data_IF_875754174650
#
_entry.id   IF_875754174650
#
_cell.length_a   1.000
_cell.length_b   1.000
_cell.length_c   1.000
_cell.angle_alpha   90.00
_cell.angle_beta   90.00
_cell.angle_gamma   90.00
#
_symmetry.space_group_name_H-M   'P 1'
#
loop_
_entity.id
_entity.type
_entity.pdbx_description
1 polymer ?
#
# COMPACT_ATOMS: atom_id res chain seq x y z
N UNK A 1 21.90 -63.77 19.42
CA UNK A 1 22.35 -63.08 19.74
C UNK A 1 21.89 -61.44 18.88
N UNK A 2 21.06 -61.16 19.24
CA UNK A 2 21.10 -59.97 17.90
C UNK A 2 22.17 -58.75 18.63
N UNK A 3 22.99 -58.68 17.23
CA UNK A 3 23.67 -57.51 17.29
C UNK A 3 22.48 -55.90 16.56
N UNK A 4 22.16 -55.01 18.09
CA UNK A 4 21.76 -53.69 17.43
C UNK A 4 22.78 -52.64 17.15
N UNK A 5 22.91 -52.14 15.59
CA UNK A 5 23.87 -51.15 15.48
C UNK A 5 22.95 -50.36 15.18
N UNK A 6 23.25 -49.53 16.52
CA UNK A 6 22.45 -47.84 17.22
C UNK A 6 23.49 -47.25 16.21
N UNK A 7 22.93 -46.83 14.91
CA UNK A 7 22.93 -45.92 14.03
C UNK A 7 21.95 -44.77 14.21
N UNK A 8 21.82 -43.86 15.33
CA UNK A 8 21.22 -42.74 15.29
C UNK A 8 22.54 -41.77 16.06
N UNK A 9 23.05 -40.91 16.95
CA UNK A 9 23.72 -40.12 17.16
C UNK A 9 23.56 -38.91 15.89
N UNK A 10 22.66 -37.95 15.79
CA UNK A 10 22.44 -37.16 14.98
C UNK A 10 22.41 -36.09 16.38
N UNK A 11 23.61 -35.23 16.15
CA UNK A 11 23.58 -33.97 16.92
C UNK A 11 22.30 -32.88 16.87
N UNK A 12 21.52 -32.78 17.67
CA UNK A 12 20.55 -31.70 17.98
C UNK A 12 20.43 -30.84 16.84
N UNK A 13 19.97 -30.61 15.91
CA UNK A 13 20.30 -29.13 14.94
C UNK A 13 19.39 -27.94 15.79
N UNK A 14 20.11 -27.51 16.91
CA UNK A 14 19.30 -26.05 17.13
C UNK A 14 19.03 -25.27 16.25
N UNK A 15 18.04 -24.76 15.88
CA UNK A 15 17.67 -24.14 15.04
C UNK A 15 17.77 -23.02 15.97
N UNK A 16 19.36 -22.13 15.87
CA UNK A 16 19.57 -21.35 16.96
C UNK A 16 18.33 -19.81 15.61
N UNK A 17 17.46 -19.17 16.88
CA UNK A 17 16.95 -18.13 16.03
C UNK A 17 17.99 -16.93 15.56
N UNK A 18 18.13 -16.89 14.08
CA UNK A 18 19.14 -16.32 13.20
C UNK A 18 18.39 -14.57 13.77
N UNK A 19 19.34 -14.51 14.93
CA UNK A 19 19.26 -12.98 15.32
C UNK A 19 19.77 -12.11 13.67
N UNK A 20 18.96 -11.12 13.46
CA UNK A 20 19.15 -10.90 12.15
C UNK A 20 20.59 -10.08 12.33
N UNK A 21 21.46 -10.57 11.50
CA UNK A 21 22.37 -9.81 11.50
C UNK A 21 22.59 -8.19 11.80
N UNK A 22 23.99 -7.32 11.89
CA UNK A 22 23.86 -5.89 11.88
C UNK A 22 23.00 -5.72 10.41
N UNK A 23 23.68 -6.30 9.24
CA UNK A 23 23.68 -6.22 8.11
C UNK A 23 21.76 -6.30 7.31
N UNK A 24 21.55 -7.45 7.77
CA UNK A 24 20.16 -7.78 7.67
C UNK A 24 18.76 -6.28 8.30
N UNK A 25 19.75 -6.08 9.30
CA UNK A 25 18.84 -4.89 10.08
C UNK A 25 19.03 -3.63 9.07
N UNK A 26 20.15 -3.49 8.61
CA UNK A 26 20.60 -1.95 7.76
C UNK A 26 19.72 -1.95 6.74
N UNK A 27 19.73 -2.80 5.86
CA UNK A 27 18.99 -3.30 4.69
C UNK A 27 17.74 -2.84 4.54
N UNK A 28 16.75 -4.05 5.87
CA UNK A 28 15.16 -3.62 6.11
C UNK A 28 14.68 -2.27 6.44
N UNK A 29 15.86 -1.67 7.16
CA UNK A 29 15.22 -0.35 7.49
C UNK A 29 15.51 0.78 6.76
N UNK A 30 16.27 0.17 6.05
CA UNK A 30 16.69 1.26 4.37
C UNK A 30 15.37 1.10 3.57
N UNK A 31 15.09 -0.26 3.12
CA UNK A 31 13.60 -0.69 1.97
C UNK A 31 12.67 -0.13 3.63
N UNK A 32 12.29 0.20 4.40
CA UNK A 32 11.50 0.47 5.42
C UNK A 32 10.94 1.87 5.39
N UNK A 33 12.63 2.88 4.81
CA UNK A 33 12.46 4.07 5.07
C UNK A 33 12.21 4.41 3.79
N UNK A 34 12.30 3.78 2.26
CA UNK A 34 12.19 4.34 1.02
C UNK A 34 10.19 3.49 1.03
N UNK A 35 9.85 2.90 1.59
CA UNK A 35 8.19 2.47 1.70
C UNK A 35 7.68 3.66 2.43
N UNK A 36 8.57 4.25 3.79
CA UNK A 36 7.56 5.66 3.94
C UNK A 36 7.51 6.94 3.19
N UNK A 37 8.50 7.00 2.31
CA UNK A 37 8.78 8.10 1.36
C UNK A 37 8.24 8.04 0.52
N UNK A 38 7.83 6.69 0.09
CA UNK A 38 6.96 6.24 -1.28
C UNK A 38 5.35 6.30 -0.31
N UNK A 39 4.95 6.16 0.28
CA UNK A 39 3.69 6.11 0.90
C UNK A 39 3.47 7.89 1.61
N UNK A 40 4.18 8.33 1.39
CA UNK A 40 4.25 9.90 2.31
C UNK A 40 3.43 10.53 1.07
N UNK A 41 4.12 10.39 -0.38
CA UNK A 41 3.47 10.63 -1.62
C UNK A 41 2.32 10.66 -1.99
N UNK A 42 2.13 9.71 -1.67
CA UNK A 42 0.43 8.62 -2.05
C UNK A 42 -0.62 9.17 -1.14
N UNK A 43 0.05 9.24 0.23
CA UNK A 43 -0.69 9.90 0.89
C UNK A 43 -1.20 11.36 1.11
N UNK A 44 -0.36 12.09 0.63
CA UNK A 44 -0.62 13.35 0.66
C UNK A 44 -1.26 13.83 -0.98
N UNK A 45 -1.43 12.89 -1.90
CA UNK A 45 -2.05 12.74 -3.13
C UNK A 45 -3.69 12.64 -2.88
N UNK A 46 -3.89 11.33 -1.66
CA UNK A 46 -5.00 10.69 -1.65
C UNK A 46 -5.57 12.29 -1.03
N UNK A 47 -5.22 12.93 0.45
CA UNK A 47 -5.86 13.80 1.53
C UNK A 47 -5.97 15.24 0.55
N UNK A 48 -4.89 15.67 -0.32
CA UNK A 48 -6.21 16.79 -1.56
C UNK A 48 -7.00 16.20 -2.56
N UNK A 49 -6.72 14.85 -3.10
CA UNK A 49 -8.03 14.49 -3.46
C UNK A 49 -9.18 14.30 -2.95
N UNK A 50 -9.52 13.93 -1.48
CA UNK A 50 -10.65 13.69 -0.31
C UNK A 50 -10.84 15.31 -0.52
N UNK A 51 -10.19 16.31 -0.20
CA UNK A 51 -10.20 18.06 -0.41
C UNK A 51 -11.42 18.79 -1.31
N UNK A 52 -10.76 18.07 -2.64
CA UNK A 52 -11.10 18.29 -4.28
C UNK A 52 -12.75 17.94 -3.64
N UNK A 53 -12.82 16.70 -3.41
CA UNK A 53 -14.11 15.47 -3.45
C UNK A 53 -15.07 16.47 -2.67
N UNK A 54 -14.40 17.03 -1.86
CA UNK A 54 -15.64 17.25 -0.82
C UNK A 54 -15.97 19.18 -1.05
N UNK A 55 -15.18 19.65 -1.43
CA UNK A 55 -15.18 21.00 -2.11
C UNK A 55 -16.40 21.15 -3.19
N UNK A 56 -16.37 19.49 -4.40
CA UNK A 56 -16.98 19.68 -5.40
C UNK A 56 -18.28 19.61 -5.28
N UNK A 57 -18.57 18.68 -4.04
CA UNK A 57 -19.74 17.78 -3.22
C UNK A 57 -20.34 19.08 -2.74
N UNK A 58 -19.34 20.29 -2.20
CA UNK A 58 -20.13 21.80 -1.30
C UNK A 58 -20.61 22.53 -2.64
N UNK A 59 -20.01 22.32 -3.46
CA UNK A 59 -20.61 23.30 -5.15
C UNK A 59 -21.92 23.12 -5.57
N UNK A 60 -21.92 21.32 -5.65
CA UNK A 60 -23.22 20.54 -6.24
C UNK A 60 -24.36 20.93 -5.03
N UNK A 61 -24.10 20.90 -4.06
CA UNK A 61 -24.79 20.90 -2.59
C UNK A 61 -25.96 22.27 -2.94
N UNK A 62 -24.75 23.70 -3.13
CA UNK A 62 -24.97 25.01 -2.91
C UNK A 62 -25.86 25.13 -4.30
N UNK A 63 -26.19 24.16 -5.63
CA UNK A 63 -26.45 24.64 -6.71
C UNK A 63 -25.44 25.19 -7.77
N UNK A 64 -24.40 25.77 -7.49
CA UNK A 64 -23.57 26.31 -7.68
C UNK A 64 -22.08 25.61 -8.76
N UNK A 65 -22.03 26.11 -10.18
CA UNK A 65 -20.74 25.64 -10.95
C UNK A 65 -19.76 24.80 -10.45
N UNK A 66 -19.13 23.75 -10.58
CA UNK A 66 -18.13 23.51 -10.12
C UNK A 66 -17.16 24.03 -10.74
N UNK A 67 -15.66 24.80 -9.96
CA UNK A 67 -14.62 25.65 -10.67
C UNK A 67 -14.11 24.54 -11.45
N UNK A 68 -13.00 24.99 -12.50
CA UNK A 68 -12.50 24.27 -13.55
C UNK A 68 -11.29 23.56 -12.40
N UNK A 69 -10.97 23.91 -11.79
CA UNK A 69 -9.18 23.84 -10.74
C UNK A 69 -9.88 22.45 -10.12
N UNK A 70 -11.19 22.14 -9.68
CA UNK A 70 -11.53 21.36 -9.23
C UNK A 70 -12.58 19.93 -9.75
N UNK A 71 -12.13 20.13 -11.37
CA UNK A 71 -12.61 18.97 -12.20
C UNK A 71 -11.99 17.72 -12.13
N UNK A 72 -10.29 17.97 -12.38
CA UNK A 72 -9.62 17.09 -12.53
C UNK A 72 -8.81 16.42 -11.60
N UNK A 73 -9.34 15.01 -11.63
CA UNK A 73 -8.83 14.13 -10.19
C UNK A 73 -7.55 14.28 -10.36
N UNK A 74 -6.82 14.07 -8.76
CA UNK A 74 -5.46 13.88 -8.51
C UNK A 74 -5.39 12.20 -8.67
N UNK A 75 -4.46 12.14 -9.33
CA UNK A 75 -3.82 10.75 -9.77
C UNK A 75 -3.16 10.55 -8.48
N UNK A 76 -3.46 9.33 -7.79
CA UNK A 76 -2.84 8.64 -6.84
C UNK A 76 -1.42 7.35 -7.40
N UNK A 77 -0.44 7.95 -7.30
CA UNK A 77 1.03 7.27 -7.81
C UNK A 77 0.64 5.47 -7.21
N UNK A 78 -0.10 5.28 -6.78
CA UNK A 78 -0.29 4.10 -5.74
C UNK A 78 -1.59 3.35 -6.33
N UNK A 79 -2.70 4.59 -6.56
CA UNK A 79 -3.86 4.00 -7.37
C UNK A 79 -3.77 3.01 -8.51
N UNK A 80 -2.63 2.93 -9.54
CA UNK A 80 -2.47 2.44 -10.26
C UNK A 80 -2.77 0.65 -10.34
N UNK A 81 -2.55 0.03 -8.72
CA UNK A 81 -2.53 -1.17 -8.65
C UNK A 81 -3.97 -1.35 -7.93
N UNK A 82 -5.19 -0.71 -7.70
CA UNK A 82 -6.41 -1.21 -7.90
C UNK A 82 -6.69 -1.19 -8.76
N UNK A 83 -7.95 -2.06 -9.02
CA UNK A 83 -8.86 -2.23 -10.00
C UNK A 83 -9.59 -0.88 -9.53
N UNK A 84 -9.98 0.06 -10.47
CA UNK A 84 -11.29 0.76 -10.59
C UNK A 84 -12.76 0.35 -10.38
N UNK A 85 -13.25 -0.34 -9.05
CA UNK A 85 -14.31 -0.60 -9.24
C UNK A 85 -15.55 0.20 -10.45
N UNK A 86 -16.61 -0.13 -11.39
CA UNK A 86 -16.59 -0.02 -12.69
C UNK A 86 -17.37 1.60 -12.43
N UNK A 87 -17.29 2.86 -12.81
CA UNK A 87 -17.89 3.74 -13.11
C UNK A 87 -18.09 3.84 -14.22
N UNK A 88 -19.38 3.44 -14.96
CA UNK A 88 -19.59 3.76 -15.78
C UNK A 88 -20.57 4.98 -16.02
N UNK A 89 -20.51 5.96 -16.59
CA UNK A 89 -21.68 7.04 -16.52
C UNK A 89 -22.08 7.10 -17.06
N UNK A 90 -23.38 6.13 -17.27
CA UNK A 90 -24.60 6.05 -17.87
C UNK A 90 -25.71 6.93 -17.31
N UNK A 91 -25.15 8.38 -18.01
CA UNK A 91 -26.19 9.81 -17.50
C UNK A 91 -26.74 9.45 -19.10
N UNK A 92 -27.95 8.99 -19.58
CA UNK A 92 -29.16 8.95 -20.43
C UNK A 92 -30.26 9.47 -19.66
N UNK A 93 -30.20 10.98 -20.01
CA UNK A 93 -31.62 11.59 -19.59
C UNK A 93 -32.76 11.19 -21.05
N UNK A 94 -33.66 10.49 -20.97
CA UNK A 94 -35.22 10.88 -21.49
C UNK A 94 -36.10 10.88 -20.22
#
# INVERSE_FOLDING_TARGET
MLTELTIFGLPKLTHSPESPTKEARVTRQAANQAHKQLAGVALEARKQDRLREKRVKAHIRAGNPVPPENRDPILDPEAGSKPKPGFEPGFEFE
#
